data_IF_867315169639
#
_entry.id   IF_867315169639
#
_cell.length_a   1.000
_cell.length_b   1.000
_cell.length_c   1.000
_cell.angle_alpha   90.00
_cell.angle_beta   90.00
_cell.angle_gamma   90.00
#
_symmetry.space_group_name_H-M   'P 1'
#
loop_
_entity.id
_entity.type
_entity.pdbx_description
1 polymer ?
#
# COMPACT_ATOMS: atom_id res chain seq x y z
N UNK A 1 7.68 -33.37 2.95
CA UNK A 1 6.45 -32.77 2.53
C UNK A 1 6.28 -31.44 2.85
N UNK A 2 5.98 -31.00 1.61
CA UNK A 2 5.83 -29.15 2.12
C UNK A 2 4.40 -28.53 2.85
N UNK A 3 4.09 -27.83 3.85
CA UNK A 3 3.19 -27.45 4.06
C UNK A 3 2.26 -26.68 3.35
N UNK A 4 0.89 -26.63 2.80
CA UNK A 4 0.19 -26.41 2.07
C UNK A 4 0.04 -25.23 1.80
N UNK A 5 0.19 -24.16 2.67
CA UNK A 5 0.45 -22.68 2.77
C UNK A 5 1.63 -22.07 1.85
N UNK A 6 2.60 -22.95 2.25
CA UNK A 6 4.04 -22.84 1.97
C UNK A 6 4.22 -22.74 0.45
N UNK A 7 3.88 -24.03 0.25
CA UNK A 7 3.15 -24.44 -1.68
C UNK A 7 2.94 -23.85 -2.47
N UNK A 8 1.53 -22.61 -1.65
CA UNK A 8 0.82 -21.86 -2.47
C UNK A 8 1.41 -20.49 -2.71
N UNK A 9 2.41 -20.16 -1.42
CA UNK A 9 3.40 -18.74 -1.61
C UNK A 9 4.08 -19.65 -2.47
N UNK A 10 5.06 -20.43 -3.11
CA UNK A 10 5.50 -20.75 -4.00
C UNK A 10 4.91 -21.23 -5.68
N UNK A 11 3.62 -21.22 -5.64
CA UNK A 11 2.88 -21.10 -6.79
C UNK A 11 2.79 -19.63 -7.01
N UNK A 12 2.32 -18.94 -6.11
CA UNK A 12 2.30 -17.18 -6.26
C UNK A 12 3.55 -16.63 -6.43
N UNK A 13 4.86 -17.14 -6.19
CA UNK A 13 6.38 -16.82 -6.53
C UNK A 13 6.31 -17.10 -8.27
N UNK A 14 5.62 -18.12 -8.76
CA UNK A 14 5.83 -18.00 -10.56
C UNK A 14 5.67 -16.96 -10.88
N UNK A 15 4.39 -16.52 -10.53
CA UNK A 15 3.57 -15.63 -10.83
C UNK A 15 4.75 -14.51 -11.19
N UNK A 16 5.17 -14.00 -10.12
CA UNK A 16 6.27 -13.44 -9.83
C UNK A 16 6.82 -13.32 -11.08
N UNK A 17 7.76 -14.63 -10.81
CA UNK A 17 8.59 -14.91 -11.81
C UNK A 17 8.64 -14.09 -13.41
N UNK A 18 6.74 -14.15 -13.68
CA UNK A 18 6.33 -14.05 -14.90
C UNK A 18 6.54 -12.54 -15.37
N UNK A 19 6.35 -11.42 -13.96
CA UNK A 19 6.48 -10.40 -14.08
C UNK A 19 8.27 -10.06 -13.99
N UNK A 20 9.18 -10.75 -13.96
CA UNK A 20 10.84 -10.57 -13.92
C UNK A 20 11.01 -11.05 -15.29
N UNK A 21 10.03 -11.40 -16.33
CA UNK A 21 10.79 -12.42 -17.35
C UNK A 21 10.84 -11.46 -18.37
N UNK A 22 11.96 -11.28 -18.67
CA UNK A 22 11.92 -10.31 -19.81
C UNK A 22 11.64 -10.58 -21.42
N UNK A 23 11.43 -11.88 -21.46
CA UNK A 23 10.81 -12.75 -22.88
C UNK A 23 9.16 -12.47 -22.60
N UNK A 24 8.71 -12.11 -21.57
CA UNK A 24 7.29 -11.44 -21.28
C UNK A 24 6.78 -10.20 -22.22
N UNK A 25 6.30 -9.63 -22.66
CA UNK A 25 6.10 -7.83 -22.95
C UNK A 25 5.58 -7.18 -21.77
N UNK A 26 6.23 -5.90 -21.86
CA UNK A 26 5.91 -5.20 -20.63
C UNK A 26 4.90 -4.82 -19.92
N UNK A 27 4.04 -4.94 -21.03
CA UNK A 27 1.95 -4.76 -20.25
C UNK A 27 1.99 -5.92 -19.64
N UNK A 28 2.05 -7.09 -20.04
CA UNK A 28 2.35 -8.35 -19.71
C UNK A 28 2.16 -8.76 -18.51
N UNK A 29 3.83 -8.02 -17.75
CA UNK A 29 5.01 -8.19 -17.02
C UNK A 29 3.88 -7.39 -15.61
N UNK A 30 3.46 -6.53 -16.13
CA UNK A 30 3.17 -5.48 -15.27
C UNK A 30 1.77 -6.02 -14.65
N UNK A 31 1.19 -6.35 -15.24
CA UNK A 31 0.03 -6.96 -15.56
C UNK A 31 -0.10 -8.41 -14.77
N UNK A 32 0.99 -9.46 -14.86
CA UNK A 32 1.69 -10.39 -13.73
C UNK A 32 1.78 -9.52 -12.37
N UNK A 33 2.73 -8.80 -12.43
CA UNK A 33 2.70 -8.36 -10.87
C UNK A 33 1.63 -7.84 -10.31
N UNK A 34 0.36 -7.46 -11.29
CA UNK A 34 -1.03 -6.92 -10.60
C UNK A 34 -1.49 -8.18 -9.88
N UNK A 35 -1.61 -9.07 -10.50
CA UNK A 35 -2.72 -10.50 -10.28
C UNK A 35 -1.46 -11.02 -9.56
N UNK A 36 0.15 -11.11 -8.67
CA UNK A 36 0.85 -11.34 -7.49
C UNK A 36 0.34 -11.06 -6.67
N UNK A 37 0.09 -9.61 -6.31
CA UNK A 37 -0.73 -8.53 -5.28
C UNK A 37 -1.67 -9.45 -4.71
N UNK A 38 -2.93 -9.05 -6.05
CA UNK A 38 -4.24 -9.60 -5.82
C UNK A 38 -4.42 -10.91 -5.02
N UNK A 39 -3.19 -11.93 -5.60
CA UNK A 39 -3.68 -13.19 -4.91
C UNK A 39 -2.84 -13.21 -4.15
N UNK A 40 -1.96 -12.37 -3.22
CA UNK A 40 -1.28 -12.59 -1.71
C UNK A 40 -2.42 -11.55 -1.16
N UNK A 41 -3.32 -11.31 -1.56
CA UNK A 41 -4.16 -10.16 -0.49
C UNK A 41 -4.93 -11.42 -0.17
N UNK A 42 -5.97 -12.00 -1.25
CA UNK A 42 -6.77 -12.85 -0.91
C UNK A 42 -6.05 -14.26 0.05
N UNK A 43 -5.27 -14.15 -0.45
CA UNK A 43 -4.27 -16.09 0.54
C UNK A 43 -4.71 -14.91 2.03
N UNK A 44 -3.96 -13.59 2.00
CA UNK A 44 -4.08 -12.96 3.73
C UNK A 44 -5.25 -12.90 4.55
N UNK A 45 -5.80 -13.24 3.29
CA UNK A 45 -7.33 -12.32 3.73
C UNK A 45 -8.25 -13.64 4.49
N UNK A 46 -8.24 -14.87 3.15
CA UNK A 46 -8.36 -16.10 3.77
C UNK A 46 -7.84 -16.94 4.38
N UNK A 47 -7.10 -17.06 4.05
CA UNK A 47 -5.77 -18.60 4.75
C UNK A 47 -4.82 -18.08 6.07
N UNK A 48 -4.58 -16.89 5.81
CA UNK A 48 -3.91 -16.06 7.31
C UNK A 48 -4.89 -15.78 8.11
N UNK A 49 -6.03 -15.58 7.65
CA UNK A 49 -7.12 -14.83 8.42
C UNK A 49 -7.62 -16.29 9.28
N UNK A 50 -8.25 -17.29 8.56
CA UNK A 50 -8.36 -18.77 9.07
C UNK A 50 -7.44 -19.30 10.16
N UNK A 51 -6.08 -18.88 9.68
CA UNK A 51 -4.47 -19.72 10.64
C UNK A 51 -5.00 -18.93 12.03
N UNK A 52 -5.25 -17.33 11.78
CA UNK A 52 -5.53 -16.20 13.08
C UNK A 52 -6.35 -16.84 13.86
N UNK A 53 -7.55 -16.94 13.35
CA UNK A 53 -8.75 -17.17 14.04
C UNK A 53 -8.63 -18.70 14.76
N UNK A 54 -7.92 -19.44 13.97
CA UNK A 54 -7.37 -20.53 14.63
C UNK A 54 -6.54 -20.61 16.04
N UNK A 55 -5.66 -19.74 15.94
CA UNK A 55 -4.87 -19.49 17.29
C UNK A 55 -5.34 -19.20 18.69
N UNK A 56 -6.96 -17.88 18.18
CA UNK A 56 -7.39 -17.79 19.45
C UNK A 56 -8.06 -19.25 20.10
N UNK A 57 -8.39 -19.62 19.37
CA UNK A 57 -8.95 -20.99 19.73
C UNK A 57 -8.54 -21.90 21.07
N UNK A 58 -9.32 -22.38 21.75
CA UNK A 58 -8.45 -23.28 23.08
C UNK A 58 -7.99 -24.67 22.50
N UNK A 59 -8.10 -25.25 21.11
CA UNK A 59 -8.06 -26.48 20.74
C UNK A 59 -6.50 -26.03 19.54
N UNK A 60 -6.03 -26.31 19.81
CA UNK A 60 -4.60 -26.67 18.75
C UNK A 60 -4.56 -27.39 17.89
N UNK A 61 -5.07 -26.77 16.64
CA UNK A 61 -4.87 -27.57 15.36
C UNK A 61 -3.46 -27.54 14.82
N UNK A 62 -3.79 -29.00 13.97
CA UNK A 62 -2.20 -29.28 13.27
C UNK A 62 -2.69 -29.23 11.95
N UNK A 63 -1.55 -28.85 11.09
CA UNK A 63 -1.49 -29.78 9.99
C UNK A 63 -0.97 -30.74 9.21
N UNK A 64 -2.18 -31.72 8.57
CA UNK A 64 -1.98 -32.95 8.33
C UNK A 64 -0.75 -33.24 7.64
N UNK A 65 0.17 -32.89 7.03
CA UNK A 65 1.31 -32.94 6.01
C UNK A 65 2.52 -32.84 6.82
N UNK A 66 2.75 -31.53 7.43
CA UNK A 66 3.45 -30.97 8.48
C UNK A 66 3.71 -30.79 9.85
N UNK A 67 2.56 -31.36 10.55
CA UNK A 67 2.22 -31.43 11.93
C UNK A 67 2.75 -29.78 12.40
N UNK A 68 2.64 -28.81 11.92
CA UNK A 68 2.57 -27.58 12.36
C UNK A 68 1.66 -26.75 12.52
N UNK A 69 1.55 -26.07 13.99
CA UNK A 69 0.64 -25.64 14.57
C UNK A 69 0.36 -24.39 13.60
N UNK A 70 -0.85 -23.63 13.90
CA UNK A 70 -1.17 -22.49 13.16
C UNK A 70 -0.19 -21.19 13.19
N UNK A 71 0.28 -20.81 14.64
CA UNK A 71 1.08 -20.16 14.92
C UNK A 71 2.62 -20.17 13.93
N UNK A 72 3.16 -21.44 14.25
CA UNK A 72 4.15 -22.26 13.42
C UNK A 72 3.81 -21.51 11.69
N UNK A 73 2.72 -22.17 11.32
CA UNK A 73 2.34 -21.74 9.92
C UNK A 73 2.44 -20.20 9.33
N UNK A 74 1.47 -19.25 10.16
CA UNK A 74 1.68 -17.76 10.58
C UNK A 74 3.23 -17.43 9.91
N UNK A 75 4.12 -17.85 11.38
CA UNK A 75 5.26 -17.18 11.78
C UNK A 75 5.94 -17.92 10.03
N UNK A 76 5.95 -18.57 9.46
CA UNK A 76 6.33 -19.39 8.35
C UNK A 76 6.07 -18.54 6.93
N UNK A 77 5.20 -17.99 6.89
CA UNK A 77 4.22 -17.74 5.91
C UNK A 77 4.65 -16.13 6.50
N UNK A 78 4.83 -15.36 7.22
CA UNK A 78 5.33 -13.84 7.69
C UNK A 78 6.84 -14.20 6.91
N UNK A 79 7.94 -15.60 7.16
CA UNK A 79 9.07 -14.76 6.77
C UNK A 79 9.48 -14.98 5.09
N UNK A 80 8.34 -16.17 5.16
CA UNK A 80 8.36 -16.31 3.27
C UNK A 80 7.91 -15.11 2.53
N UNK A 81 7.02 -14.35 3.03
CA UNK A 81 6.60 -13.43 2.31
C UNK A 81 7.46 -11.95 2.45
N UNK A 82 8.27 -11.75 3.37
CA UNK A 82 9.42 -10.53 3.64
C UNK A 82 10.15 -10.53 2.35
N UNK A 83 10.51 -12.29 1.54
CA UNK A 83 11.38 -12.21 1.45
C UNK A 83 11.29 -12.21 -0.24
N UNK A 84 9.63 -12.62 -0.62
CA UNK A 84 8.85 -12.54 -1.52
C UNK A 84 8.41 -10.73 -2.35
N UNK A 85 8.76 -10.32 -0.78
CA UNK A 85 8.43 -8.91 -0.60
C UNK A 85 9.72 -7.88 -1.39
N UNK A 86 10.73 -8.11 -1.36
CA UNK A 86 11.93 -7.81 -1.28
C UNK A 86 12.17 -7.81 -3.31
N UNK A 87 11.62 -9.36 -3.60
CA UNK A 87 11.34 -9.92 -4.37
C UNK A 87 11.38 -9.05 -5.86
N UNK A 88 9.96 -8.50 -5.52
CA UNK A 88 8.70 -8.02 -6.16
C UNK A 88 9.31 -6.41 -5.87
N UNK A 89 9.69 -5.77 -5.29
CA UNK A 89 10.13 -4.34 -4.97
C UNK A 89 11.26 -4.16 -6.18
N UNK A 90 12.41 -5.16 -6.47
CA UNK A 90 13.32 -5.43 -7.41
C UNK A 90 12.54 -4.97 -9.02
N UNK A 91 11.77 -6.50 -9.26
CA UNK A 91 10.74 -6.27 -10.74
C UNK A 91 10.46 -5.46 -10.78
N UNK A 92 9.47 -4.78 -9.24
CA UNK A 92 8.79 -3.32 -9.74
C UNK A 92 9.39 -2.22 -10.31
N UNK A 93 10.67 -1.84 -9.64
CA UNK A 93 11.91 -1.15 -9.91
C UNK A 93 11.99 -1.23 -11.10
N UNK A 94 12.37 -2.67 -11.57
CA UNK A 94 13.51 -2.63 -13.21
C UNK A 94 11.96 -2.30 -14.26
N UNK A 95 10.73 -2.49 -13.89
CA UNK A 95 9.50 -2.32 -14.45
C UNK A 95 9.16 -0.92 -14.75
N UNK A 96 9.34 -0.26 -13.81
CA UNK A 96 9.39 1.22 -13.71
C UNK A 96 10.79 1.96 -14.94
N UNK A 97 11.71 1.63 -14.39
CA UNK A 97 12.72 1.30 -15.31
C UNK A 97 13.08 1.43 -16.94
N UNK A 98 12.03 0.19 -17.00
CA UNK A 98 11.81 -0.02 -18.63
C UNK A 98 10.30 0.67 -19.08
N UNK A 99 9.48 1.46 -18.33
CA UNK A 99 8.27 2.26 -19.18
C UNK A 99 9.14 3.71 -19.20
N UNK A 100 9.92 4.30 -18.49
CA UNK A 100 10.56 5.83 -18.58
C UNK A 100 11.20 5.79 -20.12
N UNK A 101 11.72 5.06 -20.92
CA UNK A 101 11.71 4.83 -21.93
C UNK A 101 10.89 4.95 -23.65
N UNK A 102 9.60 4.66 -22.81
CA UNK A 102 8.34 4.15 -23.45
C UNK A 102 7.54 5.86 -23.36
N UNK A 103 8.41 6.90 -22.52
CA UNK A 103 7.74 8.22 -22.28
C UNK A 103 6.76 7.81 -21.06
N UNK A 104 6.43 6.81 -20.32
CA UNK A 104 6.11 6.58 -19.04
C UNK A 104 6.68 6.89 -17.79
N UNK A 105 6.61 8.01 -16.85
CA UNK A 105 7.08 7.88 -15.61
C UNK A 105 6.14 8.01 -14.17
N UNK A 106 6.55 7.52 -13.27
CA UNK A 106 6.16 8.20 -12.30
C UNK A 106 7.08 8.62 -10.92
N UNK A 107 6.92 9.70 -10.72
CA UNK A 107 7.42 10.41 -9.66
C UNK A 107 6.90 10.91 -8.62
N UNK A 108 7.51 10.72 -7.41
CA UNK A 108 7.61 11.49 -6.21
C UNK A 108 7.38 12.89 -5.87
N UNK A 109 7.17 13.55 -4.53
CA UNK A 109 6.71 14.84 -4.83
C UNK A 109 8.82 15.96 -5.18
N UNK A 110 9.53 14.61 -4.69
CA UNK A 110 11.25 15.40 -4.13
C UNK A 110 11.93 15.36 -6.14
N UNK A 111 10.65 15.21 -6.84
CA UNK A 111 11.32 15.42 -8.26
C UNK A 111 10.76 16.47 -9.20
N UNK A 112 10.15 17.28 -8.16
CA UNK A 112 9.45 18.62 -9.11
C UNK A 112 9.85 19.59 -9.12
N UNK A 113 9.63 20.63 -9.60
CA UNK A 113 10.45 21.75 -9.65
C UNK A 113 9.54 22.69 -8.92
N UNK A 114 9.90 23.92 -8.29
CA UNK A 114 9.22 25.02 -7.71
C UNK A 114 8.06 25.05 -8.29
N UNK A 115 8.00 25.48 -9.54
CA UNK A 115 6.54 26.02 -10.36
C UNK A 115 5.56 25.05 -10.36
N UNK A 116 6.11 23.08 -10.84
CA UNK A 116 5.46 22.28 -10.57
C UNK A 116 4.56 21.78 -9.26
N UNK A 117 5.53 21.83 -8.28
CA UNK A 117 5.11 22.09 -6.96
C UNK A 117 3.41 23.18 -6.75
N UNK A 118 3.86 24.46 -6.97
CA UNK A 118 2.56 25.50 -6.96
C UNK A 118 1.55 24.71 -7.93
N UNK A 119 1.32 24.26 -9.01
CA UNK A 119 0.93 24.12 -9.49
C UNK A 119 0.05 22.83 -9.30
N UNK A 120 0.76 21.75 -8.36
CA UNK A 120 0.01 20.57 -8.09
C UNK A 120 -0.34 21.20 -6.47
N UNK A 121 0.08 21.99 -5.94
CA UNK A 121 -0.43 22.83 -4.72
C UNK A 121 -2.25 23.22 -5.18
N UNK A 122 -2.19 23.97 -5.95
CA UNK A 122 -3.28 24.53 -6.35
C UNK A 122 -4.18 23.24 -6.77
N UNK A 123 -4.02 21.99 -8.10
CA UNK A 123 -4.78 21.69 -7.53
C UNK A 123 -5.14 20.69 -6.52
N UNK A 124 -4.29 20.35 -5.40
CA UNK A 124 -4.24 20.03 -4.22
C UNK A 124 -5.88 20.85 -3.87
N UNK A 125 -5.34 21.74 -3.37
CA UNK A 125 -6.23 22.93 -2.52
C UNK A 125 -7.91 22.80 -3.36
N UNK A 126 -8.05 22.72 -4.52
CA UNK A 126 -9.20 22.55 -5.47
C UNK A 126 -9.99 21.43 -5.70
N UNK A 127 -8.90 20.79 -5.68
CA UNK A 127 -9.37 19.38 -6.64
C UNK A 127 -9.69 17.72 -5.77
N UNK A 128 -8.49 17.87 -4.83
CA UNK A 128 -8.20 17.23 -3.83
C UNK A 128 -8.92 17.11 -2.38
N UNK A 129 -8.67 18.28 -1.91
CA UNK A 129 -8.52 18.23 -0.70
C UNK A 129 -10.12 18.81 0.04
N UNK A 130 -11.03 19.44 -0.90
CA UNK A 130 -12.59 19.76 -0.49
C UNK A 130 -12.93 17.87 -0.42
N UNK A 131 -12.54 16.84 -1.14
CA UNK A 131 -13.31 15.57 -0.50
C UNK A 131 -12.65 14.74 0.67
N UNK A 132 -11.52 15.54 1.32
CA UNK A 132 -11.03 14.75 2.00
C UNK A 132 -11.80 14.67 3.45
N UNK A 133 -12.14 13.72 4.23
CA UNK A 133 -12.31 13.74 5.42
C UNK A 133 -10.87 13.27 6.20
N UNK A 134 -10.77 14.14 7.49
CA UNK A 134 -9.73 13.40 8.34
C UNK A 134 -10.28 12.65 9.51
N UNK A 135 -9.62 12.01 9.78
CA UNK A 135 -10.75 11.11 11.07
C UNK A 135 -9.56 11.32 12.26
N UNK A 136 -9.59 12.12 13.14
CA UNK A 136 -8.85 12.69 14.50
C UNK A 136 -9.47 11.79 15.58
N UNK A 137 -8.19 10.23 15.81
CA UNK A 137 -8.63 9.61 16.77
C UNK A 137 -9.03 10.00 18.23
N UNK A 138 -9.58 9.92 19.05
CA UNK A 138 -10.12 10.48 20.72
C UNK A 138 -10.78 9.72 21.03
N UNK A 139 -11.12 9.63 22.62
CA UNK A 139 -12.06 9.20 23.18
C UNK A 139 -14.07 8.93 22.53
N UNK A 140 -14.16 10.42 21.74
CA UNK A 140 -15.41 10.56 21.11
C UNK A 140 -15.70 10.27 19.73
N UNK A 141 -14.28 10.22 19.24
CA UNK A 141 -14.20 9.34 17.94
C UNK A 141 -13.26 8.52 17.99
N UNK A 142 -13.55 6.93 18.04
CA UNK A 142 -12.99 5.93 17.77
C UNK A 142 -12.18 5.77 16.77
N UNK A 143 -11.04 4.75 16.47
CA UNK A 143 -10.33 4.25 15.55
C UNK A 143 -11.66 3.70 14.23
N UNK A 144 -11.34 4.60 13.19
CA UNK A 144 -12.53 4.18 11.99
C UNK A 144 -12.56 2.64 11.72
N UNK A 145 -13.68 2.19 11.09
CA UNK A 145 -13.54 0.98 10.13
C UNK A 145 -12.59 1.01 8.64
N UNK A 146 -11.75 0.91 8.50
CA UNK A 146 -11.06 0.14 7.22
C UNK A 146 -10.73 -0.56 6.10
N UNK A 147 -11.17 -0.17 5.18
CA UNK A 147 -11.72 -0.86 4.11
C UNK A 147 -10.73 -1.78 3.53
N UNK A 148 -10.64 -3.21 3.40
CA UNK A 148 -9.99 -3.71 2.76
C UNK A 148 -9.30 -3.43 1.53
N UNK A 149 -8.39 -3.32 0.90
CA UNK A 149 -7.58 -3.08 -0.34
C UNK A 149 -7.51 -1.18 -0.20
N UNK A 150 -8.24 -0.56 0.43
CA UNK A 150 -8.06 1.15 0.43
C UNK A 150 -6.72 1.51 0.94
N UNK A 151 -6.32 2.69 0.42
CA UNK A 151 -5.29 3.13 1.17
C UNK A 151 -5.55 4.54 1.67
N UNK A 152 -4.62 4.52 2.93
CA UNK A 152 -4.85 6.08 4.15
C UNK A 152 -3.58 6.60 4.30
N UNK A 153 -3.53 8.11 4.12
CA UNK A 153 -2.59 8.79 4.73
C UNK A 153 -3.00 8.79 6.80
N UNK A 154 -2.16 8.33 7.07
CA UNK A 154 -1.74 8.55 8.42
C UNK A 154 -0.92 9.19 9.28
N UNK A 155 -1.23 10.03 10.16
CA UNK A 155 -0.37 11.06 10.95
C UNK A 155 -0.49 10.95 12.38
N UNK A 156 0.61 11.18 12.79
CA UNK A 156 0.69 11.44 14.26
C UNK A 156 0.86 12.68 14.41
N UNK A 157 -0.10 13.95 15.21
CA UNK A 157 -0.53 14.61 15.49
C UNK A 157 -0.51 15.20 16.94
N UNK A 158 0.62 16.02 17.08
CA UNK A 158 0.99 17.17 18.18
C UNK A 158 0.01 18.05 18.60
N UNK A 159 -0.94 17.96 19.88
CA UNK A 159 -1.56 19.14 20.34
C UNK A 159 -0.60 20.42 20.58
N UNK A 160 -1.04 21.53 21.01
CA UNK A 160 -0.31 22.81 21.59
C UNK A 160 -0.21 22.67 23.02
N UNK A 161 -0.88 21.61 23.83
CA UNK A 161 -0.72 21.30 25.06
C UNK A 161 -0.29 19.89 24.64
N UNK A 162 0.73 19.79 23.92
CA UNK A 162 1.66 18.12 24.41
C UNK A 162 0.89 16.91 23.85
N UNK A 163 -0.01 16.70 24.12
CA UNK A 163 -1.38 15.56 23.99
C UNK A 163 -0.43 14.98 22.25
N UNK A 164 -0.60 13.57 22.15
CA UNK A 164 -0.70 13.10 20.85
C UNK A 164 -1.85 12.40 20.46
N UNK A 165 -2.04 12.77 19.21
CA UNK A 165 -3.36 12.20 18.44
C UNK A 165 -3.14 10.99 16.99
N UNK A 166 -3.87 9.94 16.88
CA UNK A 166 -3.84 9.42 15.62
C UNK A 166 -4.42 10.10 14.36
N UNK A 167 -4.66 10.40 12.88
CA UNK A 167 -5.17 10.74 12.49
C UNK A 167 -5.25 9.57 11.22
N UNK A 168 -6.41 9.67 10.62
CA UNK A 168 -6.76 8.83 9.37
C UNK A 168 -7.21 9.25 8.13
N UNK A 169 -6.85 9.39 6.90
CA UNK A 169 -7.16 10.16 5.88
C UNK A 169 -7.76 8.83 4.97
N UNK A 170 -8.82 8.77 4.31
CA UNK A 170 -8.95 7.49 3.01
C UNK A 170 -8.59 8.18 2.01
N UNK A 171 -7.37 7.32 1.05
CA UNK A 171 -6.82 8.37 0.05
C UNK A 171 -7.81 7.99 -1.12
N UNK A 172 -8.17 6.74 -1.44
CA UNK A 172 -8.86 6.07 -1.97
C UNK A 172 -10.55 6.57 -2.16
N UNK A 173 -10.75 7.18 -3.37
CA UNK A 173 -12.11 7.37 -3.37
C UNK A 173 -12.81 7.58 -5.25
N UNK A 174 -13.85 8.14 -5.46
CA UNK A 174 -13.77 7.96 -7.02
C UNK A 174 -14.63 9.27 -7.41
N UNK A 175 -13.73 10.69 -7.03
CA UNK A 175 -14.04 12.04 -7.20
C UNK A 175 -12.94 12.51 -7.92
N UNK A 176 -11.51 11.94 -7.61
CA UNK A 176 -10.62 12.73 -7.93
C UNK A 176 -9.63 11.27 -8.49
N UNK A 177 -9.09 11.26 -10.19
CA UNK A 177 -8.23 9.90 -10.12
C UNK A 177 -6.82 9.74 -9.49
N UNK A 178 -6.61 8.70 -9.53
CA UNK A 178 -5.24 8.40 -8.66
C UNK A 178 -3.88 8.60 -9.17
N UNK A 179 -3.81 8.44 -10.68
CA UNK A 179 -2.54 9.13 -11.11
C UNK A 179 -3.17 10.40 -11.83
N UNK A 180 -2.08 11.42 -11.45
CA UNK A 180 -1.92 12.85 -11.40
C UNK A 180 -1.28 12.78 -12.75
N UNK A 181 -1.72 13.48 -13.99
CA UNK A 181 -0.81 14.43 -14.60
C UNK A 181 0.22 15.33 -13.96
N UNK A 182 1.60 15.57 -14.62
CA UNK A 182 2.09 16.37 -14.07
C UNK A 182 2.30 17.50 -15.31
N UNK A 183 1.72 18.74 -15.64
CA UNK A 183 0.90 19.48 -16.56
C UNK A 183 2.20 19.67 -17.31
N UNK A 184 3.26 20.19 -16.91
CA UNK A 184 4.84 20.76 -17.71
C UNK A 184 5.67 19.42 -18.25
N UNK A 185 5.05 18.13 -17.92
CA UNK A 185 5.64 17.04 -18.47
C UNK A 185 4.87 16.13 -18.89
N UNK A 186 4.62 15.60 -20.39
CA UNK A 186 3.74 14.73 -20.83
C UNK A 186 3.90 13.12 -20.41
N UNK A 187 3.88 12.24 -19.85
CA UNK A 187 3.53 10.94 -19.82
C UNK A 187 4.19 11.13 -18.36
N UNK A 188 4.15 11.99 -17.61
CA UNK A 188 4.90 11.67 -16.62
C UNK A 188 3.53 11.74 -15.34
N UNK A 189 3.72 11.16 -14.43
CA UNK A 189 2.52 10.71 -13.05
C UNK A 189 3.21 10.89 -11.67
N UNK A 190 1.79 11.66 -11.29
CA UNK A 190 2.16 11.43 -9.48
C UNK A 190 0.97 10.57 -8.92
N UNK A 191 0.97 9.94 -7.81
CA UNK A 191 -0.19 9.05 -7.36
C UNK A 191 -1.04 10.17 -6.14
N UNK A 192 -2.16 10.29 -6.41
CA UNK A 192 -2.92 11.15 -5.52
C UNK A 192 -2.67 10.43 -3.89
N UNK A 193 -2.36 9.48 -3.34
CA UNK A 193 -2.15 9.54 -1.93
C UNK A 193 -0.08 10.37 -1.78
N UNK A 194 0.54 10.44 -2.70
CA UNK A 194 2.05 10.92 -2.62
C UNK A 194 1.48 12.48 -2.29
N UNK A 195 0.53 12.77 -3.05
CA UNK A 195 -0.10 14.12 -2.88
C UNK A 195 -0.36 14.62 -1.83
N UNK A 196 -1.49 13.71 -1.39
CA UNK A 196 -2.09 14.10 -0.38
C UNK A 196 -1.14 13.51 1.44
N UNK A 197 -0.35 12.81 0.99
CA UNK A 197 0.77 12.59 2.00
C UNK A 197 1.15 13.80 1.91
N UNK A 198 1.97 14.72 1.34
CA UNK A 198 2.90 15.81 0.78
C UNK A 198 1.95 16.72 1.55
N UNK A 199 0.81 17.29 1.06
CA UNK A 199 0.13 18.52 1.45
C UNK A 199 -0.77 18.14 2.90
N UNK A 200 -0.68 16.96 3.45
CA UNK A 200 -1.69 16.65 4.64
C UNK A 200 -1.17 17.63 5.92
N UNK A 201 -0.18 18.14 5.91
CA UNK A 201 0.29 19.10 7.60
C UNK A 201 -1.13 20.33 6.91
N UNK A 202 -1.28 20.96 5.49
CA UNK A 202 -2.24 22.09 5.39
C UNK A 202 -3.54 21.66 5.90
N UNK A 203 -4.43 19.87 5.95
CA UNK A 203 -5.36 19.99 6.75
C UNK A 203 -5.67 20.00 8.35
N UNK A 204 -4.52 19.88 8.52
CA UNK A 204 -4.28 20.27 10.53
C UNK A 204 -3.55 21.06 10.78
N UNK A 205 -4.37 22.95 10.96
CA UNK A 205 -3.88 23.93 11.35
C UNK A 205 -3.71 24.45 12.70
N UNK A 206 -3.94 23.27 13.19
CA UNK A 206 -4.16 23.33 14.87
C UNK A 206 -3.31 22.65 15.42
N UNK A 207 -2.43 21.24 14.38
CA UNK A 207 -1.63 20.50 15.72
C UNK A 207 -0.28 20.48 14.64
N UNK A 208 0.69 20.10 15.51
CA UNK A 208 1.97 19.64 14.82
C UNK A 208 2.04 18.24 13.88
N UNK A 209 2.14 18.12 12.88
CA UNK A 209 2.52 16.40 12.35
C UNK A 209 3.61 16.58 12.35
N UNK A 210 4.24 15.24 13.57
CA UNK A 210 4.98 14.56 14.26
C UNK A 210 5.15 13.38 12.94
N UNK A 211 4.35 12.93 12.15
CA UNK A 211 4.84 11.66 11.26
C UNK A 211 4.17 11.50 10.66
N UNK A 212 4.50 10.74 9.70
CA UNK A 212 3.09 10.55 8.60
C UNK A 212 3.11 9.47 7.58
N UNK A 213 2.92 8.41 6.95
CA UNK A 213 2.79 7.43 6.27
C UNK A 213 1.77 7.18 5.37
N UNK A 214 1.78 6.26 4.35
CA UNK A 214 0.57 5.64 3.51
C UNK A 214 0.36 3.99 4.40
N UNK A 215 -0.54 3.84 4.15
CA UNK A 215 -1.37 2.47 4.68
C UNK A 215 -2.43 1.79 3.98
N UNK A 216 -1.90 0.59 4.09
CA UNK A 216 -2.87 -0.09 2.77
C UNK A 216 -3.46 -1.50 3.89
N UNK A 217 -4.76 -1.70 4.01
CA UNK A 217 -5.68 -2.64 4.70
C UNK A 217 -5.67 -4.07 3.87
N UNK A 218 -5.18 -5.12 4.21
CA UNK A 218 -5.58 -5.87 3.50
C UNK A 218 -5.96 -7.47 4.83
#
# INVERSE_FOLDING_TARGET
MMNRELSWLKFNERVLNEAGNPAVPLAERLTFASIYQSNLDEFYRVRVGTLMDQMESKEVVRENKTNMTSEQQVKAILQETRDLDQKKAAIYEQLMGELEPKGIRLINFNKLSAEEGKLLETYFDNEIAPYLSANIVSKQQPFPFLKNKDIYAVALLETKGGKTRAAIIPCSNNVFRRLIDIPTRKGTFMLSEELILHFLPKMFKNYVVKEKSLIRVT
#
